data_IF_078388444724
#
_entry.id   IF_078388444724
#
_cell.length_a   1.000
_cell.length_b   1.000
_cell.length_c   1.000
_cell.angle_alpha   90.00
_cell.angle_beta   90.00
_cell.angle_gamma   90.00
#
_symmetry.space_group_name_H-M   'P 1'
#
loop_
_entity.id
_entity.type
_entity.pdbx_description
1 polymer ?
#
# COMPACT_ATOMS: atom_id res chain seq x y z
N UNK A 1 -42.31 -15.50 -17.99
CA UNK A 1 -42.95 -14.56 -17.62
C UNK A 1 -42.29 -13.18 -17.26
N UNK A 2 -42.80 -11.85 -17.29
CA UNK A 2 -41.66 -10.74 -17.37
C UNK A 2 -42.42 -9.78 -16.40
N UNK A 3 -41.75 -9.83 -14.94
CA UNK A 3 -41.81 -9.36 -13.81
C UNK A 3 -40.60 -8.43 -13.55
N UNK A 4 -41.95 -6.88 -13.32
CA UNK A 4 -41.32 -5.45 -13.55
C UNK A 4 -40.36 -4.91 -12.39
N UNK A 5 -39.70 -4.40 -12.53
CA UNK A 5 -38.89 -3.08 -11.27
C UNK A 5 -39.97 -2.21 -11.09
N UNK A 6 -38.97 -2.31 -9.45
CA UNK A 6 -39.28 -0.92 -8.72
C UNK A 6 -38.16 -0.42 -8.64
N UNK A 7 -38.43 0.85 -9.03
CA UNK A 7 -37.36 2.08 -8.24
C UNK A 7 -38.12 2.67 -6.95
N UNK A 8 -36.92 2.76 -5.99
CA UNK A 8 -37.70 4.04 -5.09
C UNK A 8 -36.42 4.73 -5.27
N UNK A 9 -37.11 6.02 -5.07
CA UNK A 9 -36.23 7.25 -5.19
C UNK A 9 -36.23 7.76 -3.92
N UNK A 10 -35.49 7.90 -2.39
CA UNK A 10 -35.44 8.34 -1.09
C UNK A 10 -34.07 9.39 -1.48
N UNK A 11 -34.56 10.83 -0.89
CA UNK A 11 -34.06 12.09 -0.84
C UNK A 11 -34.29 12.56 0.50
N UNK A 12 -33.27 12.51 1.05
CA UNK A 12 -33.21 12.89 2.31
C UNK A 12 -32.63 14.05 2.71
N UNK A 13 -32.41 14.94 3.20
CA UNK A 13 -31.94 16.38 3.52
C UNK A 13 -30.47 16.58 4.34
N UNK A 14 -29.77 17.04 3.76
CA UNK A 14 -28.08 17.42 4.80
C UNK A 14 -28.84 18.85 5.43
N UNK A 15 -28.73 18.70 6.81
CA UNK A 15 -29.02 19.79 7.65
C UNK A 15 -27.10 20.29 8.31
N UNK A 16 -27.02 21.46 7.84
CA UNK A 16 -25.45 21.89 8.39
C UNK A 16 -25.66 22.39 9.43
N UNK A 17 -25.09 22.04 10.60
CA UNK A 17 -24.76 22.84 11.70
C UNK A 17 -23.32 23.76 11.81
N UNK A 18 -23.65 24.57 12.05
CA UNK A 18 -22.82 25.95 12.36
C UNK A 18 -22.00 26.20 13.58
N UNK A 19 -20.65 26.28 13.39
CA UNK A 19 -20.17 26.62 14.45
C UNK A 19 -19.27 27.85 14.53
N UNK A 20 -19.78 28.92 15.13
CA UNK A 20 -19.24 29.90 14.98
C UNK A 20 -17.83 30.24 16.08
N UNK A 21 -16.92 30.94 15.39
CA UNK A 21 -15.85 30.99 16.75
C UNK A 21 -14.90 32.00 16.10
N UNK A 22 -14.75 33.47 16.95
CA UNK A 22 -14.58 34.65 16.41
C UNK A 22 -13.05 35.15 17.30
N UNK A 23 -12.52 36.23 16.74
CA UNK A 23 -11.20 36.60 16.88
C UNK A 23 -9.91 36.31 16.58
N UNK A 24 -8.70 37.31 16.25
CA UNK A 24 -8.84 38.24 16.60
C UNK A 24 -7.25 39.14 16.53
N UNK A 25 -6.66 39.70 15.63
CA UNK A 25 -5.42 40.61 15.83
C UNK A 25 -4.15 40.38 15.04
N UNK A 26 -3.35 41.16 14.89
CA UNK A 26 -1.90 41.06 14.73
C UNK A 26 -0.86 40.74 15.17
N UNK A 27 0.16 40.61 14.79
CA UNK A 27 1.56 40.80 15.57
C UNK A 27 2.67 40.38 14.94
N UNK A 28 2.71 41.71 14.84
CA UNK A 28 4.85 41.84 14.25
C UNK A 28 5.32 42.11 15.18
N UNK A 29 7.13 40.86 14.75
CA UNK A 29 8.00 40.28 15.96
C UNK A 29 8.65 39.99 15.03
N UNK A 30 10.14 41.28 14.59
CA UNK A 30 11.51 40.66 14.21
C UNK A 30 12.13 40.49 14.59
N UNK A 31 13.21 39.18 14.91
CA UNK A 31 14.60 38.82 15.16
C UNK A 31 14.58 37.93 15.18
N UNK A 32 15.72 37.13 14.09
CA UNK A 32 16.87 37.16 14.29
C UNK A 32 18.00 36.67 15.26
N UNK A 33 18.41 35.30 14.75
CA UNK A 33 19.92 34.75 15.41
C UNK A 33 19.59 34.04 16.22
N UNK A 34 20.43 32.30 16.24
CA UNK A 34 21.03 31.55 17.22
C UNK A 34 20.94 30.08 16.21
N UNK A 35 22.22 29.51 15.68
CA UNK A 35 22.55 28.53 15.71
C UNK A 35 22.61 27.87 16.78
N UNK A 36 22.17 26.66 16.99
CA UNK A 36 22.95 25.50 18.24
C UNK A 36 23.15 24.54 16.99
N UNK A 37 24.26 23.82 17.37
CA UNK A 37 24.68 22.31 16.76
C UNK A 37 24.66 21.29 17.86
N UNK A 38 24.01 20.56 17.75
CA UNK A 38 24.01 19.24 18.35
C UNK A 38 23.94 18.14 17.79
N UNK A 39 24.87 17.61 17.22
CA UNK A 39 25.48 16.28 17.78
C UNK A 39 24.54 15.06 17.66
N UNK A 40 25.14 14.12 17.43
CA UNK A 40 24.24 12.34 17.12
C UNK A 40 24.10 12.20 18.81
N UNK A 41 23.54 11.36 19.03
CA UNK A 41 23.37 10.53 19.73
C UNK A 41 23.51 9.01 18.93
N UNK A 42 24.29 8.22 18.98
CA UNK A 42 23.80 6.38 18.77
C UNK A 42 23.72 6.06 19.97
N UNK A 43 22.83 5.69 19.82
CA UNK A 43 22.38 4.60 21.21
C UNK A 43 21.70 3.27 20.47
N UNK A 44 22.27 2.03 20.36
CA UNK A 44 21.80 0.66 20.10
C UNK A 44 20.39 0.44 20.79
N UNK A 45 19.67 -0.59 20.21
CA UNK A 45 19.22 -1.89 20.76
C UNK A 45 17.63 -1.68 20.48
N UNK A 46 17.38 -2.88 19.47
CA UNK A 46 15.98 -2.87 19.20
C UNK A 46 15.54 -3.03 17.93
N UNK A 47 15.33 -4.21 17.11
CA UNK A 47 14.59 -3.95 15.95
C UNK A 47 13.08 -3.76 15.50
N UNK A 48 13.48 -2.18 15.07
CA UNK A 48 11.95 -2.18 14.46
C UNK A 48 11.97 -1.51 13.00
N UNK A 49 11.96 -3.24 12.42
CA UNK A 49 11.25 -2.98 11.36
C UNK A 49 9.71 -2.83 10.51
N UNK A 50 10.27 -1.47 10.79
CA UNK A 50 8.62 -0.64 10.60
C UNK A 50 8.48 0.61 10.70
N UNK A 51 9.25 1.68 11.13
CA UNK A 51 9.53 2.69 11.82
C UNK A 51 9.32 3.69 10.17
N UNK A 52 9.42 3.27 9.13
CA UNK A 52 9.92 4.51 7.89
C UNK A 52 8.84 3.61 6.96
N UNK A 53 7.97 2.68 6.99
CA UNK A 53 7.08 2.42 5.50
C UNK A 53 6.08 2.93 5.55
N UNK A 54 5.13 3.05 4.31
CA UNK A 54 3.86 3.81 4.71
C UNK A 54 3.30 2.73 4.77
N UNK A 55 1.76 3.18 5.72
CA UNK A 55 0.71 2.49 6.43
C UNK A 55 -0.92 2.59 5.44
N UNK A 56 -1.57 1.53 5.18
CA UNK A 56 -2.72 1.34 5.01
C UNK A 56 -3.55 0.49 5.25
N UNK A 57 -4.39 0.67 6.09
CA UNK A 57 -5.09 -0.93 7.07
C UNK A 57 -6.54 -1.45 6.56
N UNK A 58 -6.73 -0.79 5.17
CA UNK A 58 -7.64 -1.28 4.35
C UNK A 58 -7.75 -1.17 3.16
N UNK A 59 -8.85 -1.65 2.22
CA UNK A 59 -8.55 -1.49 0.70
C UNK A 59 -8.93 0.17 -0.13
N UNK A 60 -9.79 0.65 1.03
CA UNK A 60 -10.05 2.27 0.27
C UNK A 60 -8.32 3.18 0.77
N UNK A 61 -7.68 2.82 1.90
CA UNK A 61 -6.41 3.40 2.28
C UNK A 61 -5.90 2.89 1.63
N UNK A 62 -5.54 1.88 1.27
CA UNK A 62 -4.50 1.31 0.19
C UNK A 62 -4.49 1.69 -1.27
N UNK A 63 -5.97 2.25 -1.83
CA UNK A 63 -6.35 2.71 -2.55
C UNK A 63 -5.98 4.25 -3.38
N UNK A 64 -6.50 4.90 -1.84
CA UNK A 64 -5.58 6.17 -1.85
C UNK A 64 -4.26 6.57 -1.50
N UNK A 65 -3.77 5.65 -1.32
CA UNK A 65 -2.11 5.93 -0.67
C UNK A 65 -1.84 5.50 -2.61
N UNK A 66 -2.49 4.58 -3.16
CA UNK A 66 -1.64 3.86 -4.53
C UNK A 66 -1.96 5.52 -5.21
N UNK A 67 -3.29 6.00 -5.53
CA UNK A 67 -3.41 7.22 -6.29
C UNK A 67 -2.81 8.59 -5.78
N UNK A 68 -1.58 8.15 -4.73
CA UNK A 68 -1.00 9.71 -5.28
C UNK A 68 0.22 9.52 -6.07
N UNK A 69 0.43 8.25 -6.51
CA UNK A 69 1.58 7.94 -7.25
C UNK A 69 0.89 7.57 -8.71
N UNK A 70 0.37 5.91 -8.38
CA UNK A 70 -0.61 5.87 -9.74
C UNK A 70 -1.85 5.45 -9.92
N UNK A 71 -2.80 5.93 -11.01
CA UNK A 71 -3.84 5.61 -10.57
C UNK A 71 -4.59 4.59 -10.14
N UNK A 72 -5.40 4.12 -9.46
CA UNK A 72 -6.06 3.01 -9.25
C UNK A 72 -7.70 3.33 -9.20
N UNK A 73 -7.84 2.57 -9.87
CA UNK A 73 -8.95 3.00 -10.88
C UNK A 73 -10.12 1.50 -10.87
N UNK A 74 -11.49 1.73 -10.83
CA UNK A 74 -12.56 0.13 -10.38
C UNK A 74 -12.17 -0.06 -9.28
N UNK A 75 -11.72 0.36 -8.11
CA UNK A 75 -11.73 -0.37 -6.83
C UNK A 75 -13.12 -1.45 -6.97
N UNK A 76 -12.14 -2.95 -6.95
CA UNK A 76 -13.25 -3.89 -6.96
C UNK A 76 -12.82 -4.79 -5.04
N UNK A 77 -13.26 -5.11 -5.03
CA UNK A 77 -13.17 -6.44 -4.03
C UNK A 77 -12.05 -7.54 -4.74
N UNK A 78 -11.46 -8.28 -4.41
CA UNK A 78 -11.07 -9.76 -5.47
C UNK A 78 -12.01 -10.43 -5.36
N UNK A 79 -13.30 -11.00 -4.98
CA UNK A 79 -13.74 -11.77 -5.66
C UNK A 79 -14.83 -11.32 -6.54
N UNK A 80 -14.97 -9.68 -6.63
CA UNK A 80 -16.22 -9.40 -7.70
C UNK A 80 -15.23 -8.92 -8.75
N UNK A 81 -13.92 -8.79 -8.39
CA UNK A 81 -13.29 -8.77 -9.70
C UNK A 81 -12.99 -10.12 -10.52
N UNK A 82 -12.51 -11.25 -9.90
CA UNK A 82 -12.22 -12.34 -10.03
C UNK A 82 -13.62 -12.89 -11.01
N UNK A 83 -14.76 -12.58 -10.47
CA UNK A 83 -16.14 -13.18 -11.14
C UNK A 83 -16.61 -12.34 -12.59
N UNK A 84 -15.63 -11.28 -13.12
CA UNK A 84 -16.19 -10.42 -13.70
C UNK A 84 -14.44 -10.05 -14.68
N UNK A 85 -13.89 -10.83 -14.40
CA UNK A 85 -12.72 -10.76 -14.96
C UNK A 85 -11.87 -11.68 -16.49
N UNK A 86 -11.58 -10.95 -17.39
CA UNK A 86 -10.99 -12.17 -18.48
C UNK A 86 -9.76 -12.82 -17.94
N UNK A 87 -9.24 -14.16 -18.48
CA UNK A 87 -8.04 -14.51 -17.87
C UNK A 87 -6.51 -14.16 -18.05
N UNK A 88 -6.62 -13.07 -19.74
CA UNK A 88 -5.91 -12.22 -20.07
C UNK A 88 -5.38 -10.84 -19.20
N UNK A 89 -5.96 -10.75 -18.34
CA UNK A 89 -6.19 -9.62 -17.66
C UNK A 89 -5.99 -10.38 -15.72
N UNK A 90 -5.58 -11.35 -15.54
CA UNK A 90 -5.50 -11.96 -14.28
C UNK A 90 -4.80 -10.57 -13.21
N UNK A 91 -5.31 -10.55 -11.75
CA UNK A 91 -4.70 -10.34 -11.08
C UNK A 91 -4.18 -11.15 -9.88
N UNK A 92 -3.08 -10.66 -8.91
CA UNK A 92 -2.23 -11.78 -8.23
C UNK A 92 -3.20 -12.06 -6.95
N UNK A 93 -3.40 -13.44 -6.10
CA UNK A 93 -3.73 -13.70 -5.34
C UNK A 93 -4.73 -14.18 -4.83
N UNK A 94 -5.72 -14.43 -5.52
CA UNK A 94 -6.76 -15.28 -5.47
C UNK A 94 -7.02 -16.17 -4.64
N UNK A 95 -6.28 -17.55 -4.50
CA UNK A 95 -5.95 -18.55 -3.76
C UNK A 95 -5.20 -18.11 -2.59
N UNK A 96 -4.09 -17.49 -2.38
CA UNK A 96 -3.73 -17.11 -1.72
C UNK A 96 -3.74 -16.30 -0.86
N UNK A 97 -5.20 -15.08 -0.82
CA UNK A 97 -6.00 -14.01 0.00
C UNK A 97 -7.09 -15.43 0.79
N UNK A 98 -7.41 -16.28 0.00
CA UNK A 98 -7.67 -17.11 0.85
C UNK A 98 -7.83 -18.08 1.76
N UNK A 99 -6.31 -18.52 1.58
CA UNK A 99 -5.58 -19.12 2.28
C UNK A 99 -5.25 -18.49 4.17
N UNK A 100 -5.60 -18.33 4.90
CA UNK A 100 -5.48 -18.00 5.76
C UNK A 100 -3.43 -18.17 6.58
N UNK A 101 -3.24 -19.09 5.83
CA UNK A 101 -1.51 -19.26 6.34
C UNK A 101 -1.08 -18.35 5.85
N UNK A 102 -1.37 -17.42 4.43
CA UNK A 102 -0.98 -16.25 4.26
C UNK A 102 -0.85 -14.73 4.94
N UNK A 103 -1.92 -14.95 5.80
CA UNK A 103 -2.09 -13.60 7.19
C UNK A 103 -2.33 -12.42 5.86
N UNK A 104 -2.57 -12.56 5.06
CA UNK A 104 -3.82 -11.58 3.71
C UNK A 104 -5.35 -11.72 4.55
N UNK A 105 -5.40 -10.91 5.07
CA UNK A 105 -6.91 -9.76 5.73
C UNK A 105 -7.98 -10.07 4.74
N UNK A 106 -7.51 -9.57 3.41
CA UNK A 106 -8.80 -8.38 2.50
C UNK A 106 -7.88 -8.34 0.96
N UNK A 107 -8.52 -8.78 0.42
CA UNK A 107 -7.79 -8.28 -1.02
C UNK A 107 -8.98 -7.61 -2.23
N UNK A 108 -8.45 -7.04 -2.52
CA UNK A 108 -8.70 -5.92 -3.66
C UNK A 108 -8.25 -5.56 -4.41
N UNK A 109 -8.66 -5.50 -5.72
CA UNK A 109 -7.98 -5.01 -6.81
C UNK A 109 -8.51 -3.43 -7.75
N UNK A 110 -7.49 -2.90 -8.21
CA UNK A 110 -7.91 -2.05 -8.93
C UNK A 110 -6.99 -1.90 -10.46
N UNK A 111 -7.01 -1.00 -10.97
CA UNK A 111 -6.59 -0.87 -12.41
C UNK A 111 -5.44 0.14 -12.86
N UNK A 112 -4.70 0.59 -13.01
CA UNK A 112 -3.91 1.66 -13.60
C UNK A 112 -4.34 2.51 -14.98
N UNK A 113 -3.66 3.54 -15.41
CA UNK A 113 -3.65 3.95 -16.52
C UNK A 113 -3.98 3.83 -17.72
N UNK A 114 -3.06 2.13 -17.77
CA UNK A 114 -2.75 0.86 -18.75
C UNK A 114 -3.61 0.35 -18.66
N UNK A 115 -5.00 0.36 -17.71
CA UNK A 115 -5.79 -0.60 -17.32
C UNK A 115 -5.36 -2.28 -16.65
N UNK A 116 -4.17 -2.16 -16.30
CA UNK A 116 -3.61 -3.10 -15.80
C UNK A 116 -4.10 -3.57 -14.65
N UNK A 117 -4.02 -4.62 -14.03
CA UNK A 117 -4.48 -5.01 -12.80
C UNK A 117 -3.33 -4.57 -11.50
N UNK A 118 -4.02 -4.34 -10.30
CA UNK A 118 -2.83 -3.71 -9.37
C UNK A 118 -3.48 -4.76 -8.06
N UNK A 119 -3.20 -5.85 -7.68
CA UNK A 119 -3.56 -6.58 -6.43
C UNK A 119 -2.90 -5.93 -5.20
N UNK A 120 -4.08 -5.42 -4.67
CA UNK A 120 -4.31 -4.66 -2.96
C UNK A 120 -4.55 -5.80 -1.98
N UNK A 121 -3.82 -5.84 -0.92
CA UNK A 121 -3.38 -6.80 0.10
C UNK A 121 -3.60 -6.58 1.28
N UNK A 122 -4.19 -6.02 2.33
CA UNK A 122 -4.62 -5.98 3.17
C UNK A 122 -3.84 -7.34 4.49
N UNK A 123 -2.72 -6.80 5.23
CA UNK A 123 -1.97 -7.84 5.89
C UNK A 123 -2.21 -7.78 7.20
N UNK A 124 -2.74 -8.40 7.85
CA UNK A 124 -2.85 -8.46 9.64
C UNK A 124 -1.79 -9.35 10.15
N UNK A 125 -0.91 -10.23 9.35
CA UNK A 125 -0.08 -10.63 10.07
C UNK A 125 1.44 -10.48 8.93
N UNK A 126 2.32 -9.71 9.44
CA UNK A 126 3.03 -9.23 7.98
C UNK A 126 4.81 -10.60 8.12
N UNK A 127 4.68 -11.28 8.99
CA UNK A 127 5.52 -11.92 9.63
C UNK A 127 5.42 -13.18 8.79
N UNK A 128 3.90 -13.60 9.10
CA UNK A 128 3.04 -15.03 8.44
C UNK A 128 2.57 -14.71 6.89
N UNK A 129 2.87 -13.28 6.22
CA UNK A 129 2.59 -13.17 5.17
C UNK A 129 4.13 -12.90 4.35
N UNK A 130 5.36 -12.98 4.70
CA UNK A 130 6.71 -12.65 4.35
C UNK A 130 7.21 -14.39 4.78
N UNK A 131 6.57 -15.22 5.68
CA UNK A 131 7.13 -16.81 5.57
C UNK A 131 6.37 -17.50 4.51
N UNK A 132 4.66 -16.76 4.24
CA UNK A 132 4.31 -17.81 2.97
C UNK A 132 4.82 -16.96 1.49
N UNK A 133 5.30 -16.02 1.33
CA UNK A 133 6.12 -15.19 0.45
C UNK A 133 7.29 -16.07 -0.31
N UNK A 134 8.40 -16.40 1.05
CA UNK A 134 9.28 -17.26 0.91
C UNK A 134 9.54 -18.53 0.96
N UNK A 135 7.89 -18.95 1.03
CA UNK A 135 7.90 -20.28 0.98
C UNK A 135 7.48 -20.80 -0.83
N UNK A 136 6.54 -19.81 -1.31
CA UNK A 136 6.28 -19.51 -2.52
C UNK A 136 7.17 -19.30 -3.39
N UNK A 137 8.07 -18.23 -3.09
CA UNK A 137 9.13 -17.29 -3.63
C UNK A 137 8.49 -16.64 -4.78
N UNK A 138 7.27 -15.85 -4.38
CA UNK A 138 6.74 -14.90 -4.92
C UNK A 138 7.31 -13.73 -4.32
N UNK A 139 6.97 -12.03 -5.06
CA UNK A 139 7.41 -10.71 -5.04
C UNK A 139 6.73 -10.09 -4.93
N UNK A 140 6.71 -8.84 -3.82
CA UNK A 140 5.69 -7.55 -3.53
C UNK A 140 6.25 -6.40 -3.45
N UNK A 141 5.45 -5.70 -3.25
CA UNK A 141 5.85 -4.31 -3.17
C UNK A 141 5.24 -3.99 -2.10
N UNK A 142 5.55 -4.09 -0.50
CA UNK A 142 5.07 -3.97 0.80
C UNK A 142 5.50 -2.40 1.75
N UNK A 143 4.27 -1.81 1.97
CA UNK A 143 3.62 -1.22 3.27
C UNK A 143 3.98 -1.57 4.23
N UNK A 144 4.18 -1.21 5.05
CA UNK A 144 3.90 -1.80 6.95
C UNK A 144 2.88 -2.92 7.12
N UNK A 145 1.38 -2.50 6.32
CA UNK A 145 0.88 -3.60 7.66
C UNK A 145 -0.18 -3.90 5.57
N UNK A 146 0.52 -3.42 4.40
CA UNK A 146 -0.53 -4.56 3.47
C UNK A 146 0.74 -4.25 1.93
N UNK A 147 0.68 -4.59 1.30
CA UNK A 147 1.26 -5.05 -0.25
C UNK A 147 0.54 -5.30 -1.21
N UNK A 148 1.19 -4.43 -2.36
CA UNK A 148 0.69 -4.63 -3.87
C UNK A 148 1.17 -5.39 -4.49
N UNK A 149 0.42 -5.71 -6.02
CA UNK A 149 0.90 -6.71 -7.03
C UNK A 149 0.90 -5.63 -8.03
N UNK A 150 1.48 -4.98 -8.46
CA UNK A 150 1.12 -4.42 -10.34
C UNK A 150 1.53 -5.11 -11.20
N UNK A 151 0.48 -5.65 -12.07
CA UNK A 151 1.19 -6.21 -13.28
C UNK A 151 1.43 -5.21 -14.21
N UNK A 152 1.51 -4.35 -14.49
CA UNK A 152 1.79 -3.24 -15.36
C UNK A 152 3.37 -2.72 -14.74
N UNK A 153 4.11 -2.84 -15.49
CA UNK A 153 5.61 -1.60 -15.40
C UNK A 153 5.64 -0.59 -14.82
N UNK A 154 4.73 0.18 -15.96
CA UNK A 154 4.29 1.51 -15.67
C UNK A 154 3.41 2.08 -14.08
N UNK A 155 3.16 1.25 -13.53
CA UNK A 155 2.63 1.07 -12.13
C UNK A 155 3.22 0.70 -11.21
N UNK A 156 4.56 -0.40 -11.32
CA UNK A 156 5.93 -0.40 -10.68
C UNK A 156 6.60 0.59 -10.55
N UNK A 157 6.85 0.99 -11.43
CA UNK A 157 7.72 2.02 -11.57
C UNK A 157 7.26 3.36 -11.01
N UNK A 158 6.00 3.78 -11.56
CA UNK A 158 5.51 5.09 -10.74
C UNK A 158 5.59 5.02 -8.75
N UNK A 159 5.42 3.73 -8.21
CA UNK A 159 5.54 3.29 -7.18
C UNK A 159 6.89 3.23 -6.48
N UNK A 160 7.50 3.20 -7.37
CA UNK A 160 9.05 3.33 -6.61
C UNK A 160 9.82 4.29 -5.77
N UNK A 161 9.04 5.51 -6.05
CA UNK A 161 8.82 6.78 -5.25
C UNK A 161 8.05 6.97 -3.91
N UNK A 162 7.25 5.61 -3.70
CA UNK A 162 5.98 6.07 -3.03
C UNK A 162 6.40 5.57 -1.21
N UNK A 163 7.46 5.13 -1.07
CA UNK A 163 8.83 4.55 0.25
C UNK A 163 7.76 2.81 0.45
N UNK A 164 7.24 2.17 -0.67
CA UNK A 164 7.00 1.00 -0.61
C UNK A 164 8.32 0.25 -0.89
N UNK A 165 8.45 -0.63 -0.52
CA UNK A 165 9.66 -1.91 -0.45
C UNK A 165 9.48 -2.76 -1.02
N UNK A 166 10.37 -3.17 -2.25
CA UNK A 166 10.31 -4.47 -2.88
C UNK A 166 10.78 -5.38 -1.78
N UNK A 167 9.70 -6.47 -1.57
CA UNK A 167 9.88 -8.15 -1.10
C UNK A 167 10.32 -8.83 -1.66
N UNK A 168 11.79 -9.59 -1.51
CA UNK A 168 12.10 -10.76 -1.70
C UNK A 168 12.46 -11.77 -0.98
N UNK A 169 12.50 -13.12 -1.03
CA UNK A 169 13.33 -14.05 -1.12
C UNK A 169 14.87 -14.74 -1.35
N UNK A 170 14.81 -14.35 -2.52
CA UNK A 170 15.37 -14.57 -3.18
C UNK A 170 16.72 -14.65 -2.70
N UNK A 171 17.70 -15.37 -2.94
CA UNK A 171 19.12 -15.48 -2.44
C UNK A 171 20.38 -14.53 -3.14
N UNK A 172 19.76 -15.04 -4.77
CA UNK A 172 20.68 -13.95 -5.52
C UNK A 172 20.40 -12.97 -6.08
N UNK A 173 19.01 -11.91 -5.18
CA UNK A 173 18.98 -10.80 -5.34
C UNK A 173 19.67 -10.00 -5.08
N UNK A 174 20.04 -8.87 -6.17
CA UNK A 174 21.17 -7.90 -5.94
C UNK A 174 20.53 -6.63 -5.83
N UNK A 175 20.98 -5.44 -5.66
CA UNK A 175 20.90 -4.38 -5.44
C UNK A 175 21.73 -3.61 -5.52
N UNK A 176 21.73 -2.38 -7.15
CA UNK A 176 22.40 -1.80 -7.78
C UNK A 176 22.94 -0.65 -6.79
N UNK A 177 24.32 0.03 -7.02
CA UNK A 177 24.21 1.02 -6.37
C UNK A 177 23.87 2.46 -6.35
N UNK A 178 23.13 2.84 -5.04
CA UNK A 178 22.40 4.09 -5.01
C UNK A 178 20.76 3.97 -4.19
N UNK A 179 20.52 1.92 -4.19
CA UNK A 179 19.68 1.49 -3.54
C UNK A 179 19.89 0.79 -2.41
N UNK A 180 19.04 0.83 -1.27
CA UNK A 180 18.92 0.27 0.31
C UNK A 180 18.56 -1.46 -0.17
N UNK A 181 19.11 -2.10 0.50
CA UNK A 181 18.76 -3.55 0.88
C UNK A 181 19.43 -3.29 2.91
N UNK A 182 17.59 -4.07 2.66
CA UNK A 182 17.59 -4.27 4.65
C UNK A 182 17.18 -5.51 4.56
N UNK A 183 17.14 -6.60 6.63
CA UNK A 183 16.76 -7.70 6.12
C UNK A 183 15.19 -7.23 6.49
N UNK A 184 14.23 -7.82 6.16
CA UNK A 184 12.87 -8.11 6.11
C UNK A 184 12.48 -9.35 7.77
N UNK A 185 11.10 -9.25 7.87
CA UNK A 185 10.82 -9.75 9.28
C UNK A 185 11.38 -10.92 9.45
N UNK A 186 11.76 -11.72 8.07
CA UNK A 186 11.63 -12.94 7.80
C UNK A 186 13.09 -13.38 7.75
N UNK A 187 14.03 -14.41 8.33
CA UNK A 187 15.52 -14.67 7.83
C UNK A 187 15.29 -14.98 6.39
N UNK A 188 16.10 -14.35 5.58
CA UNK A 188 16.22 -14.78 4.32
C UNK A 188 15.57 -14.28 3.36
N UNK A 189 14.66 -13.29 3.55
CA UNK A 189 14.10 -12.72 3.26
C UNK A 189 14.43 -10.81 3.31
N UNK A 190 14.59 -10.01 2.52
CA UNK A 190 14.99 -8.98 2.23
C UNK A 190 13.66 -7.81 1.48
N UNK A 191 13.98 -6.37 2.48
CA UNK A 191 13.50 -5.39 1.39
C UNK A 191 14.19 -4.36 1.04
N UNK A 192 13.80 -3.61 -0.26
CA UNK A 192 14.57 -2.83 -0.68
C UNK A 192 13.77 -1.68 -1.49
N UNK A 193 14.23 -0.34 -1.74
CA UNK A 193 13.77 0.48 -2.45
C UNK A 193 14.26 0.43 -3.97
N UNK A 194 14.71 -0.62 -4.53
CA UNK A 194 15.07 -1.08 -5.91
C UNK A 194 13.62 -1.90 -6.19
N UNK A 195 13.07 -1.38 -7.22
CA UNK A 195 11.97 -2.69 -7.73
C UNK A 195 12.45 -3.05 -9.49
N UNK A 196 12.93 -4.26 -9.06
CA UNK A 196 13.49 -4.91 -10.60
C UNK A 196 12.43 -4.53 -11.58
N UNK A 197 12.95 -4.85 -12.91
CA UNK A 197 12.87 -4.53 -14.35
C UNK A 197 11.74 -5.45 -15.10
#
# INVERSE_FOLDING_TARGET
>A
MRIKRALAIGATLVALTGAAGCGGDDGDGKSAGGGDKSSASADSTGQTTGSGLPKASDMASIAYYLNKYTPCLDLATGSDYDANHDADNSAWGADEAADPSWGIKERGVCRDESRHPIALLSVQDMEKFQTAVKKDGSEFLVGQDFAVVPVGDTARQALQKSGLKFLTCDADFSVPSGFTKEPAAVDGCVLSDYFPG
#
